data_IF_325460940409
#
_entry.id   IF_325460940409
#
_cell.length_a   1.000
_cell.length_b   1.000
_cell.length_c   1.000
_cell.angle_alpha   90.00
_cell.angle_beta   90.00
_cell.angle_gamma   90.00
#
_symmetry.space_group_name_H-M   'P 1'
#
loop_
_entity.id
_entity.type
_entity.pdbx_description
1 polymer ?
#
# COMPACT_ATOMS: atom_id res chain seq x y z
N UNK A 1 -9.28 14.49 23.54
CA UNK A 1 -9.50 12.80 22.78
C UNK A 1 -8.95 13.13 21.73
N UNK A 2 -8.22 12.68 21.01
CA UNK A 2 -7.50 12.74 19.32
C UNK A 2 -9.38 11.91 18.72
N UNK A 3 -9.44 12.79 18.12
CA UNK A 3 -10.64 12.31 17.09
C UNK A 3 -9.97 11.15 15.68
N UNK A 4 -10.77 10.12 15.58
CA UNK A 4 -10.67 9.17 14.14
C UNK A 4 -9.82 10.12 12.89
N UNK A 5 -10.16 11.29 12.90
CA UNK A 5 -9.80 12.07 11.33
C UNK A 5 -8.42 12.70 12.02
N UNK A 6 -8.07 13.07 12.53
CA UNK A 6 -6.97 13.88 13.01
C UNK A 6 -5.69 12.86 12.75
N UNK A 7 -5.80 11.28 13.83
CA UNK A 7 -5.28 10.26 13.48
C UNK A 7 -4.88 9.97 12.07
N UNK A 8 -5.60 10.02 11.62
CA UNK A 8 -5.45 9.37 9.81
C UNK A 8 -5.41 10.88 8.64
N UNK A 9 -5.27 11.81 9.13
CA UNK A 9 -5.23 13.28 8.74
C UNK A 9 -3.46 13.22 7.59
N UNK A 10 -3.50 13.18 6.37
CA UNK A 10 -2.86 13.72 5.29
C UNK A 10 -1.96 11.94 5.36
N UNK A 11 -2.56 11.17 5.97
CA UNK A 11 -2.12 9.73 5.22
C UNK A 11 -2.47 9.50 4.18
N UNK A 12 -2.17 8.47 2.75
CA UNK A 12 -2.31 7.99 2.14
C UNK A 12 -3.11 6.06 2.30
N UNK A 13 -4.15 6.48 2.13
CA UNK A 13 -4.74 4.77 2.41
C UNK A 13 -3.72 4.02 1.62
N UNK A 14 -4.00 2.25 2.02
CA UNK A 14 -3.40 1.54 1.51
C UNK A 14 -4.59 0.66 1.36
N UNK A 15 -4.77 0.00 0.40
CA UNK A 15 -6.12 -0.96 0.22
C UNK A 15 -5.46 -2.44 0.27
N UNK A 16 -5.38 -2.58 1.31
CA UNK A 16 -4.64 -4.01 0.90
C UNK A 16 -5.24 -5.33 1.47
N UNK A 17 -6.62 -4.96 1.71
CA UNK A 17 -7.42 -6.05 0.97
C UNK A 17 -7.53 -6.91 0.02
N UNK A 18 -7.87 -8.20 0.02
CA UNK A 18 -7.25 -9.63 -1.14
C UNK A 18 -8.55 -9.89 -1.25
N UNK A 19 -9.57 -10.13 -0.05
CA UNK A 19 -10.59 -10.91 -0.25
C UNK A 19 -11.82 -9.98 -1.32
N UNK A 20 -11.96 -10.37 -2.17
CA UNK A 20 -13.38 -9.43 -2.99
C UNK A 20 -14.24 -9.62 -2.63
N UNK A 21 -14.50 -11.10 -1.76
CA UNK A 21 -16.37 -10.47 -1.72
C UNK A 21 -16.77 -9.72 0.30
N UNK A 22 -15.66 -8.77 0.61
CA UNK A 22 -15.62 -8.29 1.82
C UNK A 22 -15.60 -6.70 0.80
N UNK A 23 -15.28 -6.32 -0.53
CA UNK A 23 -15.24 -5.25 -1.12
C UNK A 23 -16.57 -4.86 -1.80
N UNK A 24 -16.93 -3.57 -1.84
CA UNK A 24 -17.72 -2.96 -2.29
C UNK A 24 -17.82 -3.36 -4.02
N UNK A 25 -18.94 -3.94 -4.53
CA UNK A 25 -19.23 -3.67 -5.97
C UNK A 25 -18.75 -2.92 -7.33
N UNK A 26 -18.78 -1.94 -6.40
CA UNK A 26 -18.17 -0.44 -7.21
C UNK A 26 -16.90 0.03 -7.35
N UNK A 27 -16.19 -0.90 -6.30
CA UNK A 27 -14.58 -0.86 -6.12
C UNK A 27 -13.72 -1.61 -6.57
N UNK A 28 -14.66 -2.84 -6.80
CA UNK A 28 -14.08 -4.18 -7.62
C UNK A 28 -14.29 -4.34 -8.90
N UNK A 29 -15.35 -3.50 -9.49
CA UNK A 29 -15.58 -2.82 -10.78
C UNK A 29 -14.70 -2.13 -11.17
N UNK A 30 -14.48 -0.83 -10.74
CA UNK A 30 -13.28 -0.06 -10.58
C UNK A 30 -11.68 -0.56 -10.87
N UNK A 31 -11.57 -1.41 -9.73
CA UNK A 31 -10.24 -1.87 -10.00
C UNK A 31 -10.23 -3.10 -11.01
N UNK A 32 -11.18 -3.66 -11.48
CA UNK A 32 -11.06 -4.51 -12.61
C UNK A 32 -10.94 -3.55 -14.08
N UNK A 33 -11.89 -2.76 -14.03
CA UNK A 33 -11.67 -1.86 -15.38
C UNK A 33 -10.17 -0.97 -15.45
N UNK A 34 -9.46 -0.55 -14.41
CA UNK A 34 -8.12 -0.28 -14.30
C UNK A 34 -7.35 -1.19 -14.66
N UNK A 35 -7.24 -2.31 -14.37
CA UNK A 35 -6.18 -3.21 -14.87
C UNK A 35 -6.63 -3.46 -15.90
N UNK A 36 -7.67 -4.02 -16.27
CA UNK A 36 -7.88 -4.51 -17.93
C UNK A 36 -7.34 -3.60 -18.74
N UNK A 37 -7.65 -1.91 -19.10
CA UNK A 37 -7.16 -0.80 -19.12
C UNK A 37 -5.87 -0.74 -19.58
N UNK A 38 -4.92 -0.88 -18.05
CA UNK A 38 -3.33 -0.69 -18.04
C UNK A 38 -3.00 -2.20 -18.82
N UNK A 39 -3.44 -3.58 -18.45
CA UNK A 39 -3.09 -4.43 -19.28
C UNK A 39 -3.19 -4.33 -20.82
N UNK A 40 -4.05 -3.75 -21.30
CA UNK A 40 -4.14 -3.35 -22.42
C UNK A 40 -3.37 -2.26 -23.34
N UNK A 41 -2.51 -1.32 -22.24
CA UNK A 41 -1.69 -0.32 -22.81
C UNK A 41 -2.50 0.58 -22.99
N UNK A 42 -3.59 0.75 -23.15
CA UNK A 42 -4.89 1.68 -22.92
C UNK A 42 -4.90 2.80 -22.38
N UNK A 43 -3.60 3.54 -22.24
CA UNK A 43 -3.55 4.83 -20.86
C UNK A 43 -4.48 5.59 -20.95
N UNK A 44 -5.42 6.05 -22.18
CA UNK A 44 -6.60 7.43 -22.06
C UNK A 44 -7.84 6.69 -21.16
N UNK A 45 -7.94 4.99 -21.47
CA UNK A 45 -8.81 4.41 -20.71
C UNK A 45 -8.73 4.50 -19.07
N UNK A 46 -7.13 3.97 -18.84
CA UNK A 46 -6.77 3.74 -17.39
C UNK A 46 -6.63 5.09 -16.67
N UNK A 47 -6.18 6.35 -17.66
CA UNK A 47 -6.52 7.55 -16.88
C UNK A 47 -7.62 8.01 -16.82
N UNK A 48 -9.03 7.90 -17.83
CA UNK A 48 -10.42 7.98 -17.01
C UNK A 48 -11.13 7.39 -15.96
N UNK A 49 -10.53 6.24 -15.71
CA UNK A 49 -10.79 5.51 -14.55
C UNK A 49 -10.30 6.14 -13.50
N UNK A 50 -8.98 6.79 -13.34
CA UNK A 50 -8.47 7.39 -12.18
C UNK A 50 -8.97 8.44 -12.14
N UNK A 51 -9.37 9.34 -13.20
CA UNK A 51 -10.46 11.05 -13.07
C UNK A 51 -11.53 10.65 -12.36
N UNK A 52 -12.17 10.04 -11.93
CA UNK A 52 -13.42 9.89 -11.11
C UNK A 52 -13.52 9.70 -9.76
N UNK A 53 -14.03 10.20 -8.80
CA UNK A 53 -14.20 10.14 -7.39
C UNK A 53 -14.56 8.95 -7.27
N UNK A 54 -13.90 8.09 -7.19
CA UNK A 54 -13.86 7.21 -6.08
C UNK A 54 -14.16 7.17 -4.80
N UNK A 55 -14.63 6.85 -3.80
CA UNK A 55 -14.26 6.55 -2.69
C UNK A 55 -13.06 5.76 -2.04
N UNK A 56 -12.80 4.86 -2.57
CA UNK A 56 -11.28 3.84 -2.20
C UNK A 56 -10.80 3.61 -2.82
N UNK A 57 -10.96 3.87 -4.43
CA UNK A 57 -10.32 3.45 -5.72
C UNK A 57 -8.27 3.92 -4.98
N UNK A 58 -7.56 3.56 -5.13
CA UNK A 58 -6.20 4.00 -4.95
C UNK A 58 -5.29 3.73 -6.11
N UNK A 59 -4.31 4.43 -6.62
CA UNK A 59 -3.99 4.25 -7.79
C UNK A 59 -2.93 3.14 -7.27
N UNK A 60 -2.40 2.61 -6.57
CA UNK A 60 -1.48 1.56 -6.87
C UNK A 60 -2.41 0.39 -6.33
N UNK A 61 -3.55 0.23 -6.59
CA UNK A 61 -4.27 -0.81 -6.59
C UNK A 61 -4.13 -2.26 -7.46
N UNK A 62 -3.98 -3.50 -7.45
CA UNK A 62 -3.93 -4.38 -8.21
C UNK A 62 -4.78 -4.72 -8.45
N UNK A 63 -5.11 -5.72 -9.92
CA UNK A 63 -6.40 -6.81 -9.71
C UNK A 63 -6.66 -6.64 -8.46
N UNK A 64 -8.36 -7.01 -8.21
CA UNK A 64 -8.88 -7.73 -7.48
C UNK A 64 -8.88 -8.65 -7.76
N UNK A 65 -8.89 -9.93 -6.51
CA UNK A 65 -8.57 -11.19 -7.14
C UNK A 65 -7.79 -11.67 -7.69
N UNK A 66 -6.92 -11.38 -8.40
CA UNK A 66 -5.82 -10.89 -8.76
C UNK A 66 -4.17 -11.43 -7.73
N UNK A 67 -3.43 -12.39 -8.60
CA UNK A 67 -2.24 -12.81 -7.34
C UNK A 67 -1.26 -12.57 -7.93
N UNK A 68 -1.42 -11.37 -9.25
CA UNK A 68 0.31 -11.11 -9.10
C UNK A 68 1.14 -9.68 -8.93
N UNK A 69 -0.58 -8.85 -8.16
CA UNK A 69 0.03 -7.76 -8.00
C UNK A 69 0.31 -6.81 -8.63
N UNK A 70 0.11 -6.33 -10.08
CA UNK A 70 0.73 -6.01 -11.06
C UNK A 70 -0.13 -4.75 -10.80
N UNK A 71 0.44 -3.61 -10.41
CA UNK A 71 -0.37 -1.82 -10.38
C UNK A 71 -0.45 -1.67 -11.66
N UNK A 72 -1.09 -0.63 -12.07
CA UNK A 72 -0.75 0.35 -13.12
C UNK A 72 0.38 0.87 -13.37
N UNK A 73 1.13 1.18 -12.24
CA UNK A 73 2.79 1.45 -12.58
C UNK A 73 3.80 0.11 -13.24
N UNK A 74 3.44 -0.97 -12.85
CA UNK A 74 4.01 -2.19 -13.50
C UNK A 74 3.55 -2.11 -15.01
N UNK A 75 2.13 -2.22 -15.19
CA UNK A 75 1.98 -2.52 -16.55
C UNK A 75 2.45 -1.25 -17.62
N UNK A 76 2.54 -0.03 -17.01
CA UNK A 76 3.45 0.88 -18.00
C UNK A 76 4.72 0.64 -17.98
N UNK A 77 5.58 0.00 -16.98
CA UNK A 77 6.87 -0.38 -17.19
C UNK A 77 7.08 -1.69 -18.15
N UNK A 78 6.08 -2.52 -18.22
CA UNK A 78 5.70 -3.72 -19.06
C UNK A 78 5.57 -2.96 -20.50
N UNK A 79 5.33 -2.57 -21.25
CA UNK A 79 4.55 -2.01 -22.02
C UNK A 79 5.50 -0.86 -22.51
N UNK A 80 6.38 -0.19 -21.53
CA UNK A 80 7.09 0.44 -22.13
C UNK A 80 6.57 2.20 -22.68
N UNK A 81 5.59 2.10 -21.34
CA UNK A 81 4.81 3.44 -21.82
C UNK A 81 5.55 4.72 -22.17
N UNK A 82 4.49 5.64 -22.71
CA UNK A 82 4.75 6.40 -22.87
C UNK A 82 5.67 7.67 -21.84
N UNK A 83 6.55 8.78 -21.67
CA UNK A 83 7.00 9.03 -20.71
C UNK A 83 6.30 9.86 -19.66
N UNK A 84 5.05 11.13 -20.41
CA UNK A 84 4.04 11.55 -20.29
C UNK A 84 2.97 10.80 -19.43
N UNK A 85 2.81 9.44 -19.56
CA UNK A 85 1.64 8.88 -19.57
C UNK A 85 2.13 8.22 -17.86
N UNK A 86 3.55 7.69 -17.86
CA UNK A 86 4.45 7.15 -16.54
C UNK A 86 4.43 8.78 -15.26
N UNK A 87 4.79 9.73 -15.94
CA UNK A 87 4.87 10.91 -15.20
C UNK A 87 3.48 11.51 -14.48
N UNK A 88 2.48 11.34 -15.47
CA UNK A 88 0.96 11.61 -15.23
C UNK A 88 0.25 10.44 -13.68
N UNK A 89 1.04 9.31 -13.96
CA UNK A 89 0.57 8.41 -13.18
C UNK A 89 1.54 8.56 -11.52
N UNK A 90 2.51 8.73 -11.82
CA UNK A 90 2.98 9.80 -10.67
C UNK A 90 2.78 10.78 -10.19
N UNK A 91 2.25 11.84 -10.46
CA UNK A 91 1.98 12.82 -10.06
C UNK A 91 0.46 12.53 -9.19
N UNK A 92 0.07 11.46 -9.88
CA UNK A 92 -1.02 10.55 -9.31
C UNK A 92 -1.02 9.96 -7.76
N UNK A 93 0.21 9.57 -7.50
CA UNK A 93 0.92 9.01 -6.61
C UNK A 93 1.06 7.44 -6.78
N UNK A 94 1.48 7.08 -7.73
CA UNK A 94 1.98 5.79 -7.82
C UNK A 94 3.35 5.65 -7.53
N UNK A 95 3.50 4.35 -6.93
CA UNK A 95 4.53 4.59 -5.79
C UNK A 95 5.53 3.53 -6.70
N UNK A 96 6.54 3.83 -6.72
CA UNK A 96 8.03 3.63 -6.99
C UNK A 96 8.62 2.37 -6.68
N UNK A 97 8.61 2.12 -5.33
CA UNK A 97 9.24 1.02 -4.61
C UNK A 97 8.33 -0.27 -4.21
N UNK A 98 6.65 -0.20 -4.33
CA UNK A 98 6.30 -1.01 -4.73
C UNK A 98 6.56 -2.27 -5.36
N UNK A 99 6.23 -3.42 -4.80
CA UNK A 99 6.62 -4.84 -5.46
C UNK A 99 5.58 -5.43 -6.05
N UNK A 100 5.89 -6.16 -6.85
CA UNK A 100 4.32 -6.90 -7.60
C UNK A 100 4.57 -8.38 -6.50
N UNK A 101 4.49 -9.55 -6.17
CA UNK A 101 4.02 -10.90 -5.99
C UNK A 101 5.31 -11.13 -6.32
N UNK A 102 6.34 -11.31 -7.34
CA UNK A 102 7.79 -11.71 -6.71
C UNK A 102 8.89 -10.96 -6.41
N UNK A 103 8.36 -9.74 -5.71
CA UNK A 103 9.17 -8.97 -5.28
C UNK A 103 9.64 -8.19 -6.43
N UNK A 104 9.38 -7.70 -7.91
CA UNK A 104 9.91 -6.85 -8.52
C UNK A 104 9.33 -5.59 -8.40
N UNK A 105 9.51 -4.54 -8.58
CA UNK A 105 9.14 -2.68 -8.74
C UNK A 105 8.95 -2.47 -10.41
N UNK A 106 8.12 -1.72 -10.68
CA UNK A 106 7.63 -0.92 -11.86
C UNK A 106 9.80 -1.11 -12.47
N UNK A 107 9.99 -0.50 -11.84
CA UNK A 107 12.15 -0.59 -12.23
C UNK A 107 12.51 -1.94 -13.00
N UNK A 108 12.40 -2.91 -12.22
CA UNK A 108 12.97 -3.84 -12.48
C UNK A 108 12.17 -4.53 -13.44
N UNK A 109 11.10 -4.37 -13.54
CA UNK A 109 10.29 -4.83 -14.84
C UNK A 109 10.44 -3.94 -16.06
N UNK A 110 11.16 -2.40 -15.62
CA UNK A 110 11.61 -2.02 -16.95
C UNK A 110 12.71 -2.34 -17.58
N UNK A 111 13.65 -2.97 -16.94
CA UNK A 111 14.78 -3.33 -17.03
C UNK A 111 14.75 -4.68 -17.58
N UNK A 112 14.49 -5.60 -17.09
CA UNK A 112 14.39 -7.22 -17.73
C UNK A 112 13.36 -7.27 -19.27
N UNK A 113 12.57 -5.83 -19.21
CA UNK A 113 11.73 -6.08 -21.27
C UNK A 113 12.90 -4.95 -21.97
N UNK A 114 14.22 -4.72 -21.37
CA UNK A 114 14.91 -3.79 -22.17
C UNK A 114 14.69 -2.47 -22.66
N UNK A 115 13.74 -1.68 -21.76
CA UNK A 115 13.08 -0.35 -22.10
C UNK A 115 13.99 0.63 -22.21
N UNK A 116 13.55 1.78 -22.67
CA UNK A 116 14.64 2.68 -22.26
C UNK A 116 15.19 3.55 -20.99
N UNK A 117 16.82 3.77 -21.39
CA UNK A 117 16.82 4.52 -19.84
C UNK A 117 16.00 5.76 -19.70
N UNK A 118 15.64 6.07 -20.73
CA UNK A 118 15.11 7.44 -20.23
C UNK A 118 13.09 6.68 -18.72
N UNK A 119 13.23 6.06 -19.71
CA UNK A 119 11.72 5.36 -18.92
C UNK A 119 12.29 4.87 -17.61
N UNK A 120 13.65 4.23 -17.47
CA UNK A 120 13.87 3.58 -16.50
C UNK A 120 14.39 4.37 -15.43
N UNK A 121 14.57 5.37 -15.82
CA UNK A 121 15.10 6.77 -14.70
C UNK A 121 14.14 7.27 -14.05
N UNK A 122 12.48 7.35 -14.72
CA UNK A 122 11.52 7.60 -14.30
C UNK A 122 10.90 7.02 -13.32
N UNK A 123 11.31 5.42 -13.50
CA UNK A 123 10.49 4.19 -12.87
C UNK A 123 11.49 4.17 -11.85
N UNK A 124 12.67 4.91 -11.58
CA UNK A 124 13.67 4.46 -10.51
C UNK A 124 13.41 4.80 -8.90
N UNK A 125 12.91 4.10 -8.37
CA UNK A 125 12.76 3.95 -6.99
C UNK A 125 13.79 5.35 -5.94
N UNK A 126 13.03 6.30 -5.23
CA UNK A 126 13.84 7.15 -4.38
C UNK A 126 14.83 6.36 -3.87
N UNK A 127 16.10 7.30 -3.35
CA UNK A 127 16.77 6.48 -2.01
C UNK A 127 16.22 6.21 -0.87
N UNK A 128 16.13 4.81 -0.41
CA UNK A 128 16.06 4.08 0.86
C UNK A 128 17.42 4.98 1.73
N UNK A 129 17.37 5.45 3.05
CA UNK A 129 18.06 5.55 3.62
C UNK A 129 18.48 3.72 4.54
N UNK A 130 17.35 3.29 4.87
CA UNK A 130 17.29 1.67 5.07
C UNK A 130 18.28 0.82 4.13
N UNK A 131 18.61 0.05 5.05
CA UNK A 131 19.09 -1.20 3.77
C UNK A 131 18.10 -2.38 3.76
N UNK A 132 18.35 -3.05 2.97
CA UNK A 132 17.51 -4.32 2.75
C UNK A 132 17.23 -5.00 4.00
N UNK A 133 18.17 -5.07 4.57
CA UNK A 133 18.16 -6.03 5.79
C UNK A 133 17.53 -5.50 7.20
N UNK A 134 17.02 -4.17 6.88
CA UNK A 134 16.40 -3.15 7.99
C UNK A 134 15.25 -3.42 7.81
N UNK A 135 14.99 -3.11 6.61
CA UNK A 135 13.33 -3.10 5.62
C UNK A 135 12.69 -4.21 5.96
N UNK A 136 13.14 -5.89 5.73
CA UNK A 136 13.15 -7.03 6.19
C UNK A 136 12.63 -7.37 7.23
N UNK A 137 13.22 -6.83 8.11
CA UNK A 137 13.41 -6.43 9.84
C UNK A 137 11.75 -5.97 10.17
N UNK A 138 11.92 -4.96 9.81
CA UNK A 138 10.94 -3.90 9.71
C UNK A 138 9.38 -4.50 9.34
N UNK A 139 9.42 -4.90 8.03
CA UNK A 139 8.58 -5.84 7.52
C UNK A 139 7.95 -6.82 8.33
N UNK A 140 9.04 -8.06 8.70
CA UNK A 140 8.69 -8.66 9.78
C UNK A 140 7.52 -8.28 11.00
N UNK A 141 8.25 -7.45 11.74
CA UNK A 141 8.12 -7.31 12.55
C UNK A 141 6.72 -6.14 12.91
N UNK A 142 6.30 -5.68 11.67
CA UNK A 142 5.42 -4.70 11.55
C UNK A 142 3.88 -5.50 11.20
N UNK A 143 4.42 -7.11 10.56
CA UNK A 143 3.53 -8.38 10.36
C UNK A 143 3.24 -8.78 11.68
N UNK A 144 4.18 -8.98 12.23
CA UNK A 144 3.94 -9.77 13.81
C UNK A 144 3.33 -9.00 14.21
N UNK A 145 2.79 -7.60 14.54
CA UNK A 145 2.62 -6.70 15.35
C UNK A 145 0.83 -6.59 14.81
N UNK A 146 0.81 -6.79 13.65
CA UNK A 146 -0.99 -6.64 12.64
C UNK A 146 -1.85 -7.84 13.10
N UNK A 147 -0.92 -8.78 12.80
CA UNK A 147 -1.42 -10.55 13.38
C UNK A 147 -1.77 -10.38 14.96
N UNK A 148 -1.07 -10.34 15.56
CA UNK A 148 -1.55 -10.20 16.95
C UNK A 148 -2.40 -9.07 17.48
N UNK A 149 -2.80 -8.13 16.53
CA UNK A 149 -3.83 -7.28 16.67
C UNK A 149 -4.73 -8.47 16.20
N UNK A 150 -4.83 -8.75 14.94
CA UNK A 150 -6.62 -8.84 14.37
C UNK A 150 -6.22 -10.48 13.97
N UNK A 151 -5.48 -11.38 14.21
CA UNK A 151 -5.62 -12.68 14.36
C UNK A 151 -6.72 -13.04 15.15
N UNK A 152 -7.36 -14.40 15.26
CA UNK A 152 -8.84 -14.93 15.41
C UNK A 152 -9.79 -13.98 16.21
N UNK A 153 -9.78 -12.52 16.34
CA UNK A 153 -10.78 -11.51 16.47
C UNK A 153 -10.92 -10.72 15.09
N UNK A 154 -10.89 -10.65 13.82
CA UNK A 154 -11.29 -10.19 12.88
C UNK A 154 -11.40 -11.15 11.83
N UNK A 155 -10.13 -12.21 11.95
CA UNK A 155 -9.87 -12.67 10.98
C UNK A 155 -9.57 -14.53 11.91
N UNK A 156 -10.59 -15.65 10.50
CA UNK A 156 -10.04 -16.86 11.20
C UNK A 156 -8.48 -17.72 9.98
N UNK A 157 -7.37 -17.96 10.03
CA UNK A 157 -7.40 -18.67 9.27
C UNK A 157 -5.49 -17.95 8.93
N UNK A 158 -5.17 -18.26 7.72
CA UNK A 158 -3.76 -17.39 7.46
C UNK A 158 -3.95 -16.01 6.76
N UNK A 159 -3.62 -14.93 7.62
CA UNK A 159 -3.98 -13.25 7.21
C UNK A 159 -3.37 -13.13 5.99
N UNK A 160 -2.46 -13.68 5.42
CA UNK A 160 -1.86 -13.41 3.93
C UNK A 160 -2.21 -13.93 2.82
N UNK A 161 -3.36 -15.07 3.04
CA UNK A 161 -4.55 -14.77 1.98
C UNK A 161 -5.56 -14.16 2.05
N UNK A 162 -5.45 -13.42 2.80
CA UNK A 162 -6.86 -11.90 2.47
C UNK A 162 -6.55 -10.59 3.20
N UNK A 163 -5.12 -11.17 3.41
CA UNK A 163 -4.65 -9.21 3.73
C UNK A 163 -3.23 -9.40 2.85
N UNK A 164 -3.15 -7.87 2.41
CA UNK A 164 -1.53 -8.01 1.90
C UNK A 164 -0.92 -6.20 2.91
N UNK A 165 -0.15 -6.16 3.66
CA UNK A 165 0.57 -5.56 4.53
C UNK A 165 1.31 -4.34 3.27
N UNK A 166 1.12 -3.14 3.88
CA UNK A 166 1.93 -2.13 3.64
C UNK A 166 3.63 -2.27 3.87
N UNK A 167 3.85 -2.43 2.22
CA UNK A 167 5.91 -2.63 2.36
C UNK A 167 5.86 -1.48 3.27
N UNK A 168 7.46 -1.56 4.15
CA UNK A 168 7.76 -0.76 4.75
C UNK A 168 8.45 0.04 3.95
N UNK A 169 9.08 -0.04 2.79
CA UNK A 169 9.94 0.03 2.02
C UNK A 169 9.22 1.63 1.00
N UNK A 170 7.63 1.75 1.09
CA UNK A 170 6.70 2.40 0.53
C UNK A 170 6.26 3.70 1.63
N UNK A 171 6.94 3.65 2.63
CA UNK A 171 6.82 5.31 3.95
C UNK A 171 7.76 5.90 2.78
N UNK A 172 8.87 5.32 2.59
CA UNK A 172 9.80 6.57 2.11
C UNK A 172 9.49 7.57 0.77
N UNK A 173 7.97 7.31 -0.04
CA UNK A 173 7.79 7.73 -0.86
C UNK A 173 6.58 8.68 -0.39
N UNK A 174 6.03 8.32 0.57
CA UNK A 174 4.72 8.76 1.16
C UNK A 174 4.75 10.33 1.64
N UNK A 175 3.96 11.35 1.38
CA UNK A 175 4.04 12.49 2.15
C UNK A 175 3.84 12.25 3.58
N UNK A 176 4.48 12.97 4.27
CA UNK A 176 5.07 12.15 5.84
C UNK A 176 5.02 11.18 6.64
N UNK A 177 5.62 10.63 5.60
CA UNK A 177 6.16 8.74 5.63
C UNK A 177 5.36 8.13 6.38
N UNK A 178 4.00 8.34 5.99
CA UNK A 178 2.52 7.68 6.62
C UNK A 178 2.06 6.94 5.94
N UNK A 179 1.35 5.86 6.45
CA UNK A 179 0.33 5.30 5.63
C UNK A 179 -1.14 4.78 6.54
N UNK A 180 -2.00 4.72 6.01
CA UNK A 180 -3.51 4.20 6.57
C UNK A 180 -3.98 3.51 5.87
N UNK A 181 -3.72 2.17 6.65
CA UNK A 181 -4.75 0.63 6.60
C UNK A 181 -5.57 0.46 7.58
N UNK A 182 -7.04 0.38 6.74
CA UNK A 182 -8.13 0.27 6.53
C UNK A 182 -8.71 -1.05 6.35
N UNK A 183 -8.86 -1.71 7.50
CA UNK A 183 -9.93 -3.10 7.34
C UNK A 183 -11.12 -2.68 7.37
N UNK A 184 -11.78 -4.14 7.22
CA UNK A 184 -13.47 -4.30 7.60
C UNK A 184 -13.44 -4.02 8.58
N UNK A 185 -14.57 -3.80 9.23
CA UNK A 185 -15.00 -3.83 10.98
C UNK A 185 -14.73 -2.33 11.49
N UNK A 186 -14.63 -1.51 10.67
CA UNK A 186 -13.82 0.10 10.92
C UNK A 186 -12.88 -0.20 12.01
N UNK A 187 -11.87 -1.24 11.41
CA UNK A 187 -10.45 -1.55 12.56
C UNK A 187 -9.44 -0.96 11.29
N UNK A 188 -8.08 -0.24 11.96
CA UNK A 188 -7.00 -0.11 10.92
C UNK A 188 -6.07 0.67 11.79
N UNK A 189 -4.57 0.62 10.28
CA UNK A 189 -3.98 0.71 11.21
C UNK A 189 -2.89 1.91 11.00
N UNK A 190 -2.65 2.79 11.58
CA UNK A 190 -2.00 3.99 10.97
C UNK A 190 -0.46 4.01 11.18
N UNK A 191 0.40 3.94 10.44
CA UNK A 191 1.70 2.97 10.06
C UNK A 191 2.57 5.07 9.73
N UNK A 192 3.66 4.73 10.47
CA UNK A 192 4.47 5.74 10.12
C UNK A 192 5.69 5.92 10.34
N UNK A 193 6.43 5.93 9.40
CA UNK A 193 8.53 5.98 9.58
C UNK A 193 9.31 6.99 10.37
N UNK A 194 9.56 6.95 10.67
CA UNK A 194 10.09 7.64 11.88
C UNK A 194 11.86 7.20 12.64
N UNK A 195 12.81 8.28 12.08
CA UNK A 195 13.98 8.00 12.38
C UNK A 195 14.63 6.41 12.33
N UNK A 196 13.91 5.60 11.10
CA UNK A 196 14.67 4.31 11.10
C UNK A 196 13.27 3.24 11.58
N UNK A 197 12.54 3.81 12.37
CA UNK A 197 11.70 2.96 13.49
C UNK A 197 10.01 3.25 12.72
N UNK A 198 9.25 2.42 12.89
CA UNK A 198 7.62 2.40 12.49
C UNK A 198 7.00 3.02 13.97
N UNK A 199 6.24 4.36 14.10
CA UNK A 199 4.86 4.21 14.99
C UNK A 199 3.71 3.97 14.50
N UNK A 200 3.21 3.20 14.99
CA UNK A 200 1.76 2.53 14.54
C UNK A 200 1.26 2.22 15.56
N UNK A 201 -0.28 2.75 15.37
CA UNK A 201 -1.42 2.99 15.88
C UNK A 201 -2.40 2.33 15.23
N UNK A 202 -2.95 1.25 16.25
CA UNK A 202 -3.95 0.72 16.19
C UNK A 202 -5.56 1.11 16.82
N UNK A 203 -6.95 0.67 16.22
CA UNK A 203 -7.83 1.11 16.74
C UNK A 203 -8.93 0.27 16.24
N UNK A 204 -10.17 -0.16 16.73
CA UNK A 204 -11.30 -0.25 16.33
C UNK A 204 -12.40 1.05 16.37
N UNK A 205 -12.87 1.45 15.33
CA UNK A 205 -13.98 2.53 15.74
C UNK A 205 -15.10 2.25 16.17
N UNK A 206 -15.60 1.06 16.36
CA UNK A 206 -16.60 0.75 17.21
C UNK A 206 -16.15 0.27 18.89
N UNK A 207 -15.43 -0.18 19.21
CA UNK A 207 -14.90 -0.35 20.49
C UNK A 207 -13.73 0.88 21.19
N UNK A 208 -14.58 1.78 22.29
CA UNK A 208 -13.85 2.61 22.97
C UNK A 208 -12.51 1.85 24.06
N UNK A 209 -11.71 2.86 24.06
CA UNK A 209 -10.20 2.05 24.69
C UNK A 209 -9.66 1.16 23.84
N UNK A 210 -9.84 0.87 22.89
CA UNK A 210 -9.32 -0.10 21.89
C UNK A 210 -7.47 -0.09 21.19
N UNK A 211 -7.80 1.58 21.47
CA UNK A 211 -6.46 1.89 20.83
C UNK A 211 -4.96 1.61 21.42
N UNK A 212 -4.40 1.32 20.72
CA UNK A 212 -2.78 0.87 21.30
C UNK A 212 -1.60 1.87 20.35
N UNK A 213 -0.93 2.00 20.76
CA UNK A 213 0.23 2.39 19.52
C UNK A 213 1.66 1.58 20.32
N UNK A 214 2.09 1.13 19.71
CA UNK A 214 3.33 0.48 19.29
C UNK A 214 4.69 1.42 18.55
N UNK A 215 5.62 1.14 19.22
CA UNK A 215 7.35 1.76 18.34
C UNK A 215 7.55 0.82 18.03
N UNK A 216 8.04 0.40 16.84
CA UNK A 216 8.65 -1.09 16.15
C UNK A 216 10.34 -0.57 15.70
N UNK A 217 11.26 -1.57 16.28
CA UNK A 217 12.54 -1.50 15.58
C UNK A 217 12.94 -2.68 15.35
N UNK A 218 14.28 -2.71 14.49
CA UNK A 218 14.47 -3.79 13.92
C UNK A 218 14.57 -4.66 14.69
N UNK A 219 14.98 -4.38 16.00
CA UNK A 219 14.88 -5.66 17.47
C UNK A 219 13.88 -5.91 17.86
N UNK A 220 13.20 -5.23 17.74
CA UNK A 220 11.36 -5.91 18.37
C UNK A 220 10.61 -4.93 18.47
N UNK A 221 9.07 -5.10 19.23
CA UNK A 221 8.13 -4.01 19.36
C UNK A 221 8.04 -4.10 20.90
N UNK A 222 7.28 -2.29 21.18
CA UNK A 222 7.64 -2.16 22.05
C UNK A 222 5.76 -1.39 22.09
N UNK A 223 4.77 -1.32 23.43
CA UNK A 223 3.54 -1.33 23.19
C UNK A 223 3.98 0.22 24.08
N UNK A 224 3.96 1.57 23.76
CA UNK A 224 3.85 3.02 24.25
C UNK A 224 2.94 3.44 24.65
N UNK A 225 1.51 2.89 23.91
CA UNK A 225 -0.15 3.80 25.05
C UNK A 225 -0.77 3.18 24.57
N UNK A 226 -2.12 2.69 25.02
CA UNK A 226 -3.61 2.38 25.30
C UNK A 226 -4.49 2.82 25.58
N UNK A 227 -5.46 2.71 25.38
CA UNK A 227 -6.89 2.80 25.91
C UNK A 227 -7.28 4.14 25.20
N UNK A 228 -6.88 4.29 23.85
CA UNK A 228 -7.06 5.80 23.27
C UNK A 228 -8.29 5.54 22.43
N UNK A 229 -9.09 6.66 22.26
CA UNK A 229 -10.89 6.64 21.60
C UNK A 229 -11.46 5.94 21.97
#
# INVERSE_FOLDING_TARGET
>A
MTSYNEIIDGARPWQGVLDTSVMSDDLARAGHQLADAAKAGNWPAALKVLDRKWKWLVINQWRPGGTLWFTVLHQAALHGAPSDVVEELLDRGSLRSLPDSKGRTAFDVAVEHNHTPALRELLRPPRCPLTRQQIRALDARLAELIDGRIHERLYDGDLRTVLRYPPVEILHELPGQRVWFPLPGKYGFHIELQRGALEVKSWCGLVGGSGQAHLITTEGSVLVDEGFV
#
